data_IF_425304954777
#
_entry.id   IF_425304954777
#
_cell.length_a   1.000
_cell.length_b   1.000
_cell.length_c   1.000
_cell.angle_alpha   90.00
_cell.angle_beta   90.00
_cell.angle_gamma   90.00
#
_symmetry.space_group_name_H-M   'P 1'
#
loop_
_entity.id
_entity.type
_entity.pdbx_description
1 polymer ?
#
# COMPACT_ATOMS: atom_id res chain seq x y z
N UNK A 1 16.58 -27.41 4.04
CA UNK A 1 15.85 -26.28 3.90
C UNK A 1 16.64 -25.40 4.83
N UNK A 2 16.57 -23.97 3.83
CA UNK A 2 17.88 -22.91 3.75
C UNK A 2 17.02 -22.08 4.71
N UNK A 3 17.61 -21.56 5.90
CA UNK A 3 17.17 -20.68 6.51
C UNK A 3 18.15 -19.26 6.34
N UNK A 4 17.64 -18.61 5.54
CA UNK A 4 18.45 -17.39 5.01
C UNK A 4 18.48 -16.75 6.67
N UNK A 5 19.55 -16.38 7.29
CA UNK A 5 19.55 -15.81 8.57
C UNK A 5 19.35 -14.27 8.23
N UNK A 6 18.85 -13.58 8.06
CA UNK A 6 18.35 -11.99 7.85
C UNK A 6 17.11 -12.62 8.17
N UNK A 7 16.23 -11.66 9.03
CA UNK A 7 15.51 -11.37 9.24
C UNK A 7 14.19 -10.73 8.68
N UNK A 8 14.29 -10.81 7.59
CA UNK A 8 13.54 -10.18 6.44
C UNK A 8 11.63 -10.56 6.57
N UNK A 9 10.99 -9.91 7.99
CA UNK A 9 9.60 -9.56 7.87
C UNK A 9 9.39 -8.76 6.60
N UNK A 10 8.76 -9.69 5.99
CA UNK A 10 7.71 -8.94 4.75
C UNK A 10 7.06 -7.63 4.86
N UNK A 11 7.59 -6.64 5.01
CA UNK A 11 6.84 -5.49 4.83
C UNK A 11 7.08 -5.26 3.14
N UNK A 12 6.13 -5.48 2.62
CA UNK A 12 6.43 -5.33 1.38
C UNK A 12 6.28 -3.56 0.89
N UNK A 13 7.67 -2.76 1.06
CA UNK A 13 8.00 -1.85 -0.01
C UNK A 13 7.83 -2.03 -0.92
N UNK A 14 8.02 -0.89 -2.14
CA UNK A 14 8.61 0.05 -2.33
C UNK A 14 8.32 0.27 -3.86
N UNK A 15 9.14 1.82 -3.31
CA UNK A 15 9.73 2.77 -3.89
C UNK A 15 9.10 2.97 -6.16
N UNK A 16 8.95 4.56 -6.32
CA UNK A 16 8.42 5.39 -7.34
C UNK A 16 9.94 5.27 -8.67
N UNK A 17 9.40 5.55 -10.06
CA UNK A 17 10.38 5.72 -10.55
C UNK A 17 9.45 7.33 -11.50
N UNK A 18 10.11 8.39 -11.58
CA UNK A 18 10.01 9.69 -11.80
C UNK A 18 10.28 10.02 -13.24
N UNK A 19 9.03 10.35 -14.13
CA UNK A 19 9.00 11.23 -15.32
C UNK A 19 8.46 12.92 -15.30
N UNK A 20 9.08 13.60 -15.32
CA UNK A 20 9.08 14.89 -15.04
C UNK A 20 8.18 15.48 -16.76
N UNK A 21 7.35 16.11 -16.49
CA UNK A 21 6.71 17.06 -17.23
C UNK A 21 5.85 18.63 -17.14
N UNK A 22 5.98 19.44 -17.50
CA UNK A 22 5.68 20.57 -17.08
C UNK A 22 4.55 21.54 -16.76
N UNK A 23 4.02 22.55 -16.48
CA UNK A 23 3.44 23.67 -16.56
C UNK A 23 2.17 23.85 -17.30
N UNK A 24 0.76 23.64 -16.34
CA UNK A 24 0.70 25.53 -16.55
C UNK A 24 -0.50 25.37 -15.49
N UNK A 25 -0.58 26.64 -14.79
CA UNK A 25 -2.00 27.38 -14.01
C UNK A 25 -2.51 28.46 -15.26
N UNK A 26 -4.20 28.43 -14.59
CA UNK A 26 -4.68 29.55 -13.64
C UNK A 26 -5.98 28.86 -13.17
N UNK A 27 -6.93 28.45 -12.07
CA UNK A 27 -7.55 29.06 -11.13
C UNK A 27 -9.14 28.95 -11.78
N UNK A 28 -9.51 28.27 -11.27
CA UNK A 28 -11.59 28.58 -11.49
C UNK A 28 -11.72 27.63 -10.11
N UNK A 29 -12.95 28.25 -9.58
CA UNK A 29 -13.87 28.07 -8.89
C UNK A 29 -13.63 27.27 -7.24
N UNK A 30 -13.67 27.24 -6.50
CA UNK A 30 -13.55 26.81 -4.50
C UNK A 30 -15.20 26.09 -5.09
N UNK A 31 -14.64 24.27 -5.09
CA UNK A 31 -15.71 24.08 -4.83
C UNK A 31 -15.00 23.09 -3.39
N UNK A 32 -16.10 23.65 -2.42
CA UNK A 32 -15.86 23.09 -0.81
C UNK A 32 -16.63 21.99 -0.53
N UNK A 33 -17.09 21.48 -1.66
CA UNK A 33 -17.94 19.75 -1.34
C UNK A 33 -17.27 18.85 -2.07
N UNK A 34 -16.15 19.47 -3.05
CA UNK A 34 -15.23 18.81 -4.20
C UNK A 34 -13.57 18.25 -2.70
N UNK A 35 -13.50 19.17 -2.20
CA UNK A 35 -12.07 19.15 -0.93
C UNK A 35 -12.92 18.09 0.12
N UNK A 36 -13.51 18.14 0.56
CA UNK A 36 -14.35 17.11 1.83
C UNK A 36 -14.61 15.85 1.34
N UNK A 37 -14.93 15.80 -0.32
CA UNK A 37 -15.12 14.86 -0.69
C UNK A 37 -13.71 13.56 -0.82
N UNK A 38 -12.88 14.29 -1.30
CA UNK A 38 -11.90 13.78 -1.39
C UNK A 38 -11.21 13.95 -0.13
N UNK A 39 -11.31 14.56 0.85
CA UNK A 39 -10.84 14.03 2.43
C UNK A 39 -11.51 12.61 2.56
N UNK A 40 -12.38 12.52 2.75
CA UNK A 40 -13.29 11.13 2.79
C UNK A 40 -12.59 9.84 1.73
N UNK A 41 -12.56 10.61 0.50
CA UNK A 41 -11.93 9.29 -0.19
C UNK A 41 -11.01 8.89 0.02
N UNK A 42 -10.09 9.86 0.15
CA UNK A 42 -8.46 9.07 0.98
C UNK A 42 -8.64 8.74 2.36
N UNK A 43 -9.50 9.05 3.01
CA UNK A 43 -9.67 8.25 4.57
C UNK A 43 -10.75 6.80 4.00
N UNK A 44 -11.06 6.73 3.25
CA UNK A 44 -11.43 5.25 2.93
C UNK A 44 -10.37 4.63 2.43
N UNK A 45 -9.72 5.39 1.49
CA UNK A 45 -8.06 4.35 0.58
C UNK A 45 -7.56 3.69 1.31
N UNK A 46 -7.21 5.11 2.93
CA UNK A 46 -5.74 4.34 4.10
C UNK A 46 -7.15 3.41 5.08
N UNK A 47 -8.41 3.47 4.47
CA UNK A 47 -8.88 2.08 5.23
C UNK A 47 -9.39 1.15 4.60
N UNK A 48 -9.46 0.77 3.07
CA UNK A 48 -8.80 -0.16 2.59
C UNK A 48 -7.69 -0.31 3.06
N UNK A 49 -6.56 0.19 2.76
CA UNK A 49 -4.76 -0.46 2.96
C UNK A 49 -4.87 -0.81 4.61
N UNK A 50 -5.65 -0.29 5.39
CA UNK A 50 -5.22 -1.00 6.82
C UNK A 50 -5.77 -2.88 6.73
N UNK A 51 -6.94 -2.76 6.18
CA UNK A 51 -7.76 -3.86 6.15
C UNK A 51 -7.08 -4.86 4.77
N UNK A 52 -6.56 -4.44 4.11
CA UNK A 52 -5.66 -5.06 3.57
C UNK A 52 -4.29 -6.10 4.51
N UNK A 53 -3.41 -5.08 5.20
CA UNK A 53 -2.78 -5.31 6.13
C UNK A 53 -3.41 -6.28 7.03
N UNK A 54 -4.36 -6.10 7.70
CA UNK A 54 -5.29 -6.95 8.72
C UNK A 54 -5.28 -8.43 7.82
N UNK A 55 -5.86 -7.95 6.63
CA UNK A 55 -5.92 -9.94 5.68
C UNK A 55 -4.81 -11.00 5.72
N UNK A 56 -3.74 -9.40 5.29
CA UNK A 56 -2.58 -10.21 4.83
C UNK A 56 -1.93 -10.86 6.03
N UNK A 57 -2.29 -10.23 7.19
CA UNK A 57 -1.53 -10.93 8.79
C UNK A 57 -1.98 -11.93 9.43
N UNK A 58 -3.76 -12.27 8.84
CA UNK A 58 -4.98 -12.44 9.78
C UNK A 58 -5.53 -14.30 8.76
N UNK A 59 -4.24 -13.86 7.26
CA UNK A 59 -4.87 -15.07 6.44
C UNK A 59 -6.43 -14.88 5.80
N UNK A 60 -6.66 -14.01 5.87
CA UNK A 60 -8.46 -13.39 5.02
C UNK A 60 -7.93 -13.62 3.40
N UNK A 61 -7.71 -14.84 3.08
CA UNK A 61 -7.65 -14.89 1.60
C UNK A 61 -8.39 -14.76 0.77
N UNK A 62 -9.88 -14.52 1.15
CA UNK A 62 -11.14 -14.21 0.18
C UNK A 62 -11.11 -12.36 0.25
N UNK A 63 -10.45 -11.91 1.03
CA UNK A 63 -10.95 -10.68 0.90
C UNK A 63 -9.56 -10.06 0.06
N UNK A 64 -8.46 -10.35 0.29
CA UNK A 64 -7.53 -10.29 -0.53
C UNK A 64 -7.75 -10.72 -1.80
N UNK A 65 -8.19 -11.77 -2.28
CA UNK A 65 -8.35 -12.01 -3.84
C UNK A 65 -9.26 -11.38 -4.33
N UNK A 66 -10.52 -10.59 -3.72
CA UNK A 66 -11.57 -9.97 -4.26
C UNK A 66 -10.94 -8.75 -4.14
N UNK A 67 -9.89 -7.93 -3.61
CA UNK A 67 -9.26 -6.73 -3.59
C UNK A 67 -8.50 -6.56 -5.10
N UNK A 68 -7.41 -7.41 -5.41
CA UNK A 68 -6.60 -7.72 -5.93
C UNK A 68 -7.18 -7.76 -7.63
N UNK A 69 -6.81 -7.13 -8.73
CA UNK A 69 -7.09 -7.31 -9.94
C UNK A 69 -6.10 -8.61 -10.58
N UNK A 70 -6.34 -9.89 -11.59
CA UNK A 70 -5.96 -10.34 -11.90
C UNK A 70 -4.45 -9.99 -13.00
N UNK A 71 -4.34 -8.73 -13.33
CA UNK A 71 -2.96 -7.95 -13.43
C UNK A 71 -2.09 -7.60 -12.61
N UNK A 72 -2.79 -7.44 -10.93
CA UNK A 72 -1.55 -6.74 -9.67
C UNK A 72 -0.54 -7.56 -9.98
N UNK A 73 0.41 -6.83 -9.16
CA UNK A 73 1.83 -6.66 -9.46
C UNK A 73 2.70 -6.42 -7.74
N UNK A 74 2.94 -7.38 -6.90
CA UNK A 74 3.47 -6.26 -5.79
C UNK A 74 5.16 -6.36 -6.44
N UNK A 75 5.96 -5.46 -6.50
CA UNK A 75 7.45 -5.71 -6.64
C UNK A 75 8.17 -5.26 -5.27
N UNK A 76 9.20 -5.70 -4.95
CA UNK A 76 10.01 -6.18 -3.83
C UNK A 76 11.00 -5.19 -4.47
N UNK A 77 11.82 -4.65 -3.22
CA UNK A 77 13.34 -3.72 -3.02
C UNK A 77 14.13 -4.48 -4.24
N UNK A 78 14.54 -5.04 -4.65
CA UNK A 78 15.25 -5.69 -5.78
C UNK A 78 14.85 -5.45 -7.14
N UNK A 79 13.34 -4.85 -6.98
CA UNK A 79 12.61 -5.10 -8.26
C UNK A 79 12.36 -6.36 -8.91
N UNK A 80 11.81 -7.22 -7.93
CA UNK A 80 11.49 -8.33 -8.32
C UNK A 80 10.06 -8.41 -8.37
N UNK A 81 8.99 -8.61 -9.51
CA UNK A 81 7.59 -8.70 -9.06
C UNK A 81 7.23 -10.10 -8.56
N UNK A 82 6.46 -9.81 -8.25
CA UNK A 82 4.94 -11.06 -7.86
C UNK A 82 3.94 -11.05 -8.06
N UNK A 83 3.34 -12.08 -8.62
CA UNK A 83 1.79 -12.43 -9.15
C UNK A 83 0.87 -12.48 -8.14
N UNK A 84 -0.48 -12.08 -8.16
CA UNK A 84 -1.83 -12.00 -7.33
C UNK A 84 -1.65 -13.29 -6.52
N UNK A 85 -1.19 -14.55 -7.07
CA UNK A 85 -1.15 -15.89 -6.70
C UNK A 85 -0.01 -16.43 -5.69
N UNK A 86 1.10 -15.40 -5.82
CA UNK A 86 2.90 -15.21 -4.70
C UNK A 86 1.57 -14.94 -3.63
N UNK A 87 0.97 -13.46 -3.61
CA UNK A 87 0.60 -13.15 -2.66
C UNK A 87 -0.26 -14.04 -1.65
N UNK A 88 -1.50 -14.42 -2.69
CA UNK A 88 -2.43 -15.30 -1.65
C UNK A 88 -2.13 -16.25 -1.00
N UNK A 89 -1.02 -17.00 -1.66
CA UNK A 89 0.06 -18.28 -1.51
C UNK A 89 0.21 -17.83 0.43
N UNK A 90 0.89 -16.81 0.15
CA UNK A 90 1.56 -15.58 1.24
C UNK A 90 0.74 -15.23 2.87
N UNK A 91 -0.36 -15.29 2.21
CA UNK A 91 -1.92 -14.84 2.68
C UNK A 91 -2.45 -16.14 3.46
N UNK A 92 -2.55 -17.05 2.66
CA UNK A 92 -2.84 -18.67 3.35
C UNK A 92 -1.57 -19.26 4.47
N UNK A 93 -0.62 -18.89 3.96
CA UNK A 93 0.31 -19.27 5.08
C UNK A 93 0.28 -18.68 6.29
N UNK A 94 0.27 -17.28 5.79
CA UNK A 94 0.26 -16.21 7.45
C UNK A 94 -1.18 -16.23 8.41
N UNK A 95 -2.13 -17.18 8.02
CA UNK A 95 -3.48 -17.90 8.78
C UNK A 95 -3.13 -18.87 9.69
N UNK A 96 -1.79 -19.57 9.13
CA UNK A 96 -1.75 -20.97 10.13
C UNK A 96 -1.31 -20.83 11.50
N UNK A 97 -0.74 -19.64 11.92
CA UNK A 97 -0.29 -18.90 13.00
C UNK A 97 -0.08 -17.69 13.40
N UNK A 98 0.22 -16.98 14.40
CA UNK A 98 0.34 -15.59 14.68
C UNK A 98 1.65 -15.01 14.94
N UNK A 99 2.67 -16.12 14.21
CA UNK A 99 3.80 -15.58 13.74
C UNK A 99 3.97 -14.14 12.97
N UNK A 100 3.21 -14.03 11.98
CA UNK A 100 3.57 -12.83 11.11
C UNK A 100 3.21 -11.75 11.51
N UNK A 101 1.76 -12.01 13.05
CA UNK A 101 1.18 -10.96 13.37
C UNK A 101 1.94 -10.18 14.40
N UNK A 102 2.91 -10.94 15.04
CA UNK A 102 4.23 -10.85 16.33
C UNK A 102 5.57 -10.24 15.66
N UNK A 103 5.71 -10.56 14.12
CA UNK A 103 6.75 -9.60 13.21
C UNK A 103 6.54 -8.30 12.93
N UNK A 104 5.47 -8.40 12.21
CA UNK A 104 5.04 -6.85 11.82
C UNK A 104 4.47 -5.80 13.15
N UNK A 105 4.00 -6.20 14.13
CA UNK A 105 3.97 -5.53 15.46
C UNK A 105 5.27 -5.12 15.84
N UNK A 106 6.35 -6.24 15.69
CA UNK A 106 8.24 -5.65 15.76
C UNK A 106 8.24 -4.64 15.24
N UNK A 107 8.11 -5.01 13.86
CA UNK A 107 8.61 -4.12 12.86
C UNK A 107 7.98 -2.84 13.09
N UNK A 108 6.81 -2.52 12.94
CA UNK A 108 6.10 -1.26 12.93
C UNK A 108 6.39 -0.44 14.12
N UNK A 109 6.69 -1.14 15.48
CA UNK A 109 7.22 -0.41 16.98
C UNK A 109 8.62 0.01 16.40
N UNK A 110 9.28 -1.12 15.62
CA UNK A 110 10.64 -0.30 15.73
C UNK A 110 11.04 0.39 14.12
N UNK A 111 9.85 0.77 13.07
CA UNK A 111 10.11 1.81 12.19
C UNK A 111 8.90 2.43 12.03
N UNK A 112 8.70 3.44 12.84
CA UNK A 112 7.17 4.11 12.83
C UNK A 112 7.34 5.11 11.53
N UNK A 113 6.43 4.92 10.16
CA UNK A 113 6.29 5.68 9.33
C UNK A 113 4.68 6.16 9.15
N UNK A 114 4.58 7.13 8.39
CA UNK A 114 3.43 7.92 7.97
C UNK A 114 2.82 7.70 6.48
N UNK A 115 1.60 7.94 6.43
CA UNK A 115 0.39 7.08 5.55
C UNK A 115 0.55 8.50 4.88
N UNK A 116 -0.11 8.61 3.29
CA UNK A 116 -0.41 10.02 2.71
C UNK A 116 -1.37 8.65 1.73
N UNK A 117 -2.81 9.12 1.37
CA UNK A 117 -3.59 8.80 0.60
C UNK A 117 -3.75 10.25 -0.38
N UNK A 118 -3.27 9.80 -1.98
CA UNK A 118 -4.11 10.63 -3.07
C UNK A 118 -5.11 10.08 -3.81
N UNK A 119 -6.16 10.59 -4.34
CA UNK A 119 -6.67 10.35 -5.60
C UNK A 119 -6.91 11.08 -6.73
N UNK A 120 -6.51 10.85 -7.98
CA UNK A 120 -6.23 11.42 -9.20
C UNK A 120 -7.25 11.00 -10.38
N UNK A 121 -8.43 11.50 -10.79
CA UNK A 121 -9.14 11.00 -11.22
C UNK A 121 -9.29 9.36 -10.76
N UNK A 122 -9.60 8.49 -11.42
CA UNK A 122 -9.94 6.60 -10.99
C UNK A 122 -8.46 6.22 -10.47
N UNK A 123 -7.63 6.96 -10.15
CA UNK A 123 -6.54 6.15 -9.36
C UNK A 123 -6.06 6.98 -8.30
N UNK A 124 -6.09 5.88 -6.83
CA UNK A 124 -6.12 5.93 -5.65
C UNK A 124 -4.27 5.54 -5.64
N UNK A 125 -3.71 6.47 -5.00
CA UNK A 125 -1.99 5.90 -4.01
C UNK A 125 -2.40 6.38 -2.81
N UNK A 126 -1.25 5.23 -2.18
CA UNK A 126 -1.37 5.37 -0.43
C UNK A 126 0.18 5.36 -0.54
N UNK A 127 0.30 6.22 -0.05
CA UNK A 127 2.26 6.72 0.77
C UNK A 127 2.24 6.26 1.31
N UNK A 128 3.67 5.14 1.55
CA UNK A 128 4.09 5.18 3.46
C UNK A 128 5.50 6.05 3.48
N UNK A 129 5.93 6.50 4.51
CA UNK A 129 6.90 7.30 4.31
C UNK A 129 7.54 7.57 5.64
N UNK A 130 9.03 7.95 5.64
CA UNK A 130 9.38 7.57 6.68
C UNK A 130 9.19 9.12 7.36
N UNK A 131 9.07 8.87 8.33
CA UNK A 131 8.45 10.76 9.58
C UNK A 131 9.92 11.50 9.52
N UNK A 132 11.17 10.98 9.50
CA UNK A 132 12.14 12.00 9.90
C UNK A 132 12.01 12.64 8.47
N UNK A 133 11.78 11.94 7.15
CA UNK A 133 12.09 12.68 5.86
C UNK A 133 11.02 13.07 5.27
N UNK A 134 9.74 13.09 5.50
CA UNK A 134 8.33 13.90 5.34
C UNK A 134 8.26 12.50 3.70
N UNK A 135 6.75 12.81 3.24
CA UNK A 135 5.98 12.09 2.27
C UNK A 135 6.82 12.15 0.44
N UNK A 136 7.44 13.95 0.64
CA UNK A 136 8.14 14.15 -0.16
C UNK A 136 9.89 13.88 -0.93
N UNK A 137 10.40 13.31 0.45
CA UNK A 137 11.87 13.13 0.52
C UNK A 137 11.71 11.51 1.08
N UNK A 138 11.06 10.81 1.56
CA UNK A 138 10.78 9.68 2.72
C UNK A 138 10.06 8.47 1.66
N UNK A 139 9.56 8.32 0.97
CA UNK A 139 8.74 7.72 0.38
C UNK A 139 9.83 5.98 0.53
N UNK A 140 8.77 5.47 1.34
CA UNK A 140 9.19 3.85 1.43
C UNK A 140 8.73 2.85 0.55
N UNK A 141 7.39 2.92 0.81
CA UNK A 141 6.55 2.69 -0.26
C UNK A 141 5.14 2.85 -0.82
N UNK A 142 4.60 2.66 -1.53
CA UNK A 142 3.27 3.00 -2.25
C UNK A 142 2.65 1.92 -2.73
N UNK A 143 1.13 2.21 -2.67
CA UNK A 143 0.31 1.23 -3.09
C UNK A 143 -0.57 2.05 -4.29
N UNK A 144 -1.03 1.32 -5.55
CA UNK A 144 -2.03 1.64 -6.14
C UNK A 144 -2.88 0.94 -6.79
N UNK A 145 -3.96 1.81 -6.39
CA UNK A 145 -5.66 1.51 -6.74
C UNK A 145 -5.81 2.12 -7.83
N UNK A 146 -6.81 1.30 -8.84
CA UNK A 146 -7.23 1.56 -9.73
C UNK A 146 -9.06 1.48 -9.77
N UNK A 147 -10.06 2.10 -9.18
CA UNK A 147 -11.35 2.30 -8.81
C UNK A 147 -11.97 1.97 -10.43
N UNK A 148 -11.74 0.62 -10.86
CA UNK A 148 -12.11 -0.19 -12.22
C UNK A 148 -14.21 -0.45 -11.68
N UNK A 149 -14.72 0.56 -12.64
CA UNK A 149 -15.97 0.22 -12.50
C UNK A 149 -16.61 0.76 -11.26
N UNK A 150 -16.62 1.71 -10.48
CA UNK A 150 -16.57 2.59 -9.69
C UNK A 150 -17.22 1.74 -8.38
N UNK A 151 -16.25 0.90 -7.93
CA UNK A 151 -16.24 0.13 -6.35
C UNK A 151 -15.10 0.10 -5.83
#
# INVERSE_FOLDING_TARGET
MKVNRDGAAYVVGHTLSCKKSGAATPAGAQQTGGAVKSEENNAALIAVEHHWTQAEIHGDVAYVDALLADSYRSVSADGTAHPKSAILASVKANGKSNKMALLVASYMKAHPFGTLATIQGDTGVVTFYSLKQGPKKGVMSSDVFDYAGRR
#
